data_IF_804575607157
#
_entry.id   IF_804575607157
#
_cell.length_a   1.000
_cell.length_b   1.000
_cell.length_c   1.000
_cell.angle_alpha   90.00
_cell.angle_beta   90.00
_cell.angle_gamma   90.00
#
_symmetry.space_group_name_H-M   'P 1'
#
loop_
_entity.id
_entity.type
_entity.pdbx_description
1 polymer ?
#
# COMPACT_ATOMS: atom_id res chain seq x y z
N UNK A 1 17.77 -10.42 33.57
CA UNK A 1 17.65 -11.49 33.10
C UNK A 1 16.71 -10.77 31.17
N UNK A 2 17.27 -10.96 30.56
CA UNK A 2 16.84 -10.21 29.35
C UNK A 2 15.98 -11.32 28.45
N UNK A 3 14.83 -10.75 28.51
CA UNK A 3 13.53 -11.75 27.66
C UNK A 3 14.14 -11.80 26.42
N UNK A 4 13.97 -13.53 25.97
CA UNK A 4 14.39 -13.57 24.55
C UNK A 4 13.75 -12.85 23.78
N UNK A 5 14.28 -12.89 22.87
CA UNK A 5 13.22 -11.77 21.22
C UNK A 5 12.32 -12.30 20.87
N UNK A 6 11.14 -12.04 21.37
CA UNK A 6 9.74 -12.03 20.87
C UNK A 6 9.98 -11.91 18.61
N UNK A 7 9.61 -13.18 18.51
CA UNK A 7 9.68 -13.56 17.22
C UNK A 7 9.31 -12.08 16.55
N UNK A 8 9.70 -11.54 15.82
CA UNK A 8 9.96 -9.77 15.18
C UNK A 8 8.81 -10.70 14.28
N UNK A 9 7.53 -9.97 14.63
CA UNK A 9 6.13 -9.94 13.95
C UNK A 9 6.85 -9.92 12.70
N UNK A 10 6.84 -10.21 11.71
CA UNK A 10 6.93 -9.75 9.99
C UNK A 10 6.07 -9.05 9.54
N UNK A 11 6.54 -7.49 10.23
CA UNK A 11 5.65 -6.61 10.05
C UNK A 11 4.44 -6.81 8.81
N UNK A 12 3.39 -6.45 8.98
CA UNK A 12 2.32 -6.36 7.77
C UNK A 12 2.84 -5.12 6.98
N UNK A 13 2.15 -5.62 5.20
CA UNK A 13 1.90 -4.00 4.54
C UNK A 13 0.53 -3.73 4.86
N UNK A 14 0.67 -1.75 5.16
CA UNK A 14 -0.68 -1.87 5.01
C UNK A 14 -1.11 -0.55 3.51
N UNK A 15 -2.30 -0.79 3.34
CA UNK A 15 -2.53 -0.08 1.73
C UNK A 15 -3.69 0.77 2.02
N UNK A 16 -3.60 1.80 1.64
CA UNK A 16 -4.67 2.87 1.72
C UNK A 16 -5.13 3.05 0.01
N UNK A 17 -6.55 2.81 -0.42
CA UNK A 17 -6.71 3.07 -1.74
C UNK A 17 -8.28 4.11 -2.03
N UNK A 18 -7.28 5.60 -2.77
CA UNK A 18 -8.66 6.22 -3.32
C UNK A 18 -8.90 6.25 -4.10
N UNK A 19 -9.95 6.02 -4.48
CA UNK A 19 -10.54 5.82 -5.72
C UNK A 19 -10.91 7.16 -6.57
N UNK A 20 -10.26 7.82 -7.26
CA UNK A 20 -10.71 8.63 -8.24
C UNK A 20 -11.24 8.23 -9.81
N UNK A 21 -12.05 9.27 -11.02
CA UNK A 21 -12.35 9.05 -11.94
C UNK A 21 -11.44 8.44 -12.68
N UNK A 22 -10.41 9.32 -13.10
CA UNK A 22 -9.39 8.62 -14.30
C UNK A 22 -7.87 8.54 -13.68
N UNK A 23 -7.74 8.50 -12.41
CA UNK A 23 -7.03 7.69 -11.30
C UNK A 23 -6.83 7.35 -9.81
N UNK A 24 -6.35 6.09 -9.84
CA UNK A 24 -6.43 5.78 -8.42
C UNK A 24 -5.29 5.78 -7.76
N UNK A 25 -5.03 6.56 -6.79
CA UNK A 25 -4.26 6.64 -5.60
C UNK A 25 -4.12 5.41 -4.97
N UNK A 26 -2.57 4.79 -5.13
CA UNK A 26 -2.38 3.80 -4.03
C UNK A 26 -1.16 3.79 -2.78
N UNK A 27 -1.02 3.76 -1.71
CA UNK A 27 -0.30 3.85 -0.69
C UNK A 27 0.26 2.60 0.49
N UNK A 28 1.21 2.15 -0.09
CA UNK A 28 1.81 0.89 0.85
C UNK A 28 2.71 1.19 1.75
N UNK A 29 2.15 1.00 3.09
CA UNK A 29 3.31 0.95 4.09
C UNK A 29 3.96 -0.65 4.66
N UNK A 30 5.17 -0.18 4.40
CA UNK A 30 5.99 -1.25 4.06
C UNK A 30 6.16 -1.55 5.83
N UNK A 31 6.28 -3.05 5.91
CA UNK A 31 6.92 -3.62 7.16
C UNK A 31 7.84 -2.39 8.24
N UNK A 32 9.09 -1.84 7.55
CA UNK A 32 10.09 -0.99 7.76
C UNK A 32 9.46 0.37 8.46
N UNK A 33 7.68 0.77 8.26
CA UNK A 33 7.30 1.75 8.03
C UNK A 33 7.00 2.79 6.87
N UNK A 34 8.30 2.34 5.68
CA UNK A 34 8.57 3.27 4.34
C UNK A 34 7.04 3.30 3.87
N UNK A 35 6.91 4.76 2.82
CA UNK A 35 5.59 4.90 2.21
C UNK A 35 6.29 4.56 0.89
N UNK A 36 5.47 4.24 -0.19
CA UNK A 36 5.17 3.54 -1.42
C UNK A 36 4.21 4.13 -1.94
N UNK A 37 3.90 5.33 -2.80
CA UNK A 37 2.97 6.03 -3.30
C UNK A 37 2.99 5.57 -4.58
N UNK A 38 1.54 5.14 -5.53
CA UNK A 38 1.55 4.61 -7.09
C UNK A 38 0.24 5.37 -7.05
N UNK A 39 0.47 6.14 -8.37
CA UNK A 39 -0.78 6.84 -9.05
C UNK A 39 -1.27 5.65 -10.63
N UNK A 40 -2.20 4.91 -10.56
CA UNK A 40 -2.91 3.98 -11.37
C UNK A 40 -3.62 4.82 -12.57
N UNK A 41 -3.78 4.84 -13.46
CA UNK A 41 -5.25 4.81 -14.65
C UNK A 41 -6.43 4.05 -13.60
N UNK A 42 -7.40 4.52 -13.52
CA UNK A 42 -8.78 3.76 -13.23
C UNK A 42 -8.75 2.98 -14.17
N UNK A 43 -8.74 1.68 -14.13
CA UNK A 43 -9.36 0.73 -15.13
C UNK A 43 -10.45 1.56 -15.70
N UNK A 44 -11.24 1.85 -16.76
CA UNK A 44 -12.27 2.00 -17.51
C UNK A 44 -12.29 2.00 -19.17
N UNK A 45 -12.49 0.68 -19.42
CA UNK A 45 -12.18 0.63 -21.02
C UNK A 45 -12.43 1.26 -22.05
N UNK A 46 -13.90 1.69 -21.74
CA UNK A 46 -14.43 2.84 -22.25
C UNK A 46 -14.89 4.19 -22.09
N UNK A 47 -13.65 4.32 -20.94
CA UNK A 47 -13.39 5.95 -20.95
C UNK A 47 -12.72 6.41 -22.22
N UNK A 48 -11.44 5.33 -22.51
CA UNK A 48 -10.13 5.43 -23.63
C UNK A 48 -10.40 4.79 -24.77
N UNK A 49 -11.66 4.55 -25.18
CA UNK A 49 -11.96 3.61 -26.86
C UNK A 49 -12.44 4.87 -27.75
#
# INVERSE_FOLDING_TARGET
MKMPGGAAMAAKWDFWIDRGGTFTDVIGRDPEGGLHPRKLLSENPEAYA
#
